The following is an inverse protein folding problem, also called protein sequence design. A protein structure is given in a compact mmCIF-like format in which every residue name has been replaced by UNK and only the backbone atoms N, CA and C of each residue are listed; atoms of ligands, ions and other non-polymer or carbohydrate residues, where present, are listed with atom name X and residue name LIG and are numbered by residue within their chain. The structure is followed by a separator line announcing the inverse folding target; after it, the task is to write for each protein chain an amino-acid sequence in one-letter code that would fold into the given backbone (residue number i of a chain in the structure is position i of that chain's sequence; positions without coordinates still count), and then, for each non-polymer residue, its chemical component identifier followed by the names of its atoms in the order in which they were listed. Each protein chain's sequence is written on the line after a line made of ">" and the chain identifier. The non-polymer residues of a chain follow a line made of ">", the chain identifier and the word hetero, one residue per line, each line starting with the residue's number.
data_IF_401130993260
#
_entry.id   IF_401130993260
#
_cell.length_a   1.000
_cell.length_b   1.000
_cell.length_c   1.000
_cell.angle_alpha   90.00
_cell.angle_beta   90.00
_cell.angle_gamma   90.00
#
_symmetry.space_group_name_H-M   'P 1'
#
loop_
_entity.id
_entity.type
_entity.pdbx_description
1 polymer ?
#
# COMPACT_ATOMS: atom_id res chain seq x y z
N UNK A 1 -28.25 0.47 -4.80
CA UNK A 1 -28.70 -0.50 -3.70
C UNK A 1 -29.76 -0.96 -4.14
N UNK A 2 -29.50 -2.15 -4.19
CA UNK A 2 -30.85 -3.41 -5.01
C UNK A 2 -31.17 -4.33 -3.98
N UNK A 3 -31.81 -5.18 -4.16
CA UNK A 3 -32.78 -6.47 -3.27
C UNK A 3 -31.53 -7.11 -2.77
N UNK A 4 -31.67 -7.16 -1.46
CA UNK A 4 -30.70 -7.62 -0.44
C UNK A 4 -31.27 -9.48 -0.81
N UNK A 5 -32.43 -10.00 -1.28
CA UNK A 5 -32.75 -11.33 -1.14
C UNK A 5 -34.54 -11.42 -2.25
N UNK A 6 -33.88 -12.75 -2.80
CA UNK A 6 -35.08 -13.30 -3.65
C UNK A 6 -35.34 -14.59 -3.36
N UNK A 7 -36.91 -15.11 -3.45
CA UNK A 7 -37.49 -15.78 -2.39
C UNK A 7 -38.45 -16.93 -3.21
N UNK A 8 -37.98 -18.17 -3.62
CA UNK A 8 -37.91 -19.46 -3.44
C UNK A 8 -37.65 -20.46 -2.82
N UNK A 9 -37.82 -20.56 -1.53
CA UNK A 9 -36.47 -21.96 -0.97
C UNK A 9 -35.52 -21.60 -0.03
N UNK A 10 -34.89 -22.75 0.66
CA UNK A 10 -34.07 -21.99 1.63
C UNK A 10 -33.15 -21.01 2.10
N UNK A 11 -34.27 -19.99 2.59
CA UNK A 11 -33.72 -18.32 3.05
C UNK A 11 -34.49 -17.32 2.33
N UNK A 12 -35.32 -16.45 3.29
CA UNK A 12 -35.60 -15.02 3.17
C UNK A 12 -34.98 -14.21 3.97
N UNK A 13 -33.96 -14.26 4.35
CA UNK A 13 -32.66 -13.55 4.98
C UNK A 13 -31.29 -13.40 4.22
N UNK A 14 -30.96 -12.07 4.44
CA UNK A 14 -29.34 -11.50 3.95
C UNK A 14 -28.28 -12.42 4.42
N UNK A 15 -27.75 -12.95 3.41
CA UNK A 15 -26.79 -13.70 3.68
C UNK A 15 -25.22 -13.12 4.65
N UNK A 16 -24.71 -14.15 5.81
CA UNK A 16 -23.57 -13.17 5.77
C UNK A 16 -22.71 -12.74 5.00
N UNK A 17 -21.90 -11.43 5.07
CA UNK A 17 -20.51 -11.19 4.28
C UNK A 17 -21.34 -10.34 3.22
N UNK A 18 -22.74 -9.77 3.21
CA UNK A 18 -23.56 -9.69 1.97
C UNK A 18 -22.91 -8.20 2.25
N UNK A 19 -21.87 -7.03 1.01
CA UNK A 19 -21.88 -6.08 1.13
C UNK A 19 -22.87 -5.08 1.86
N UNK A 20 -23.05 -4.23 2.84
CA UNK A 20 -24.39 -3.04 3.11
C UNK A 20 -23.68 -1.66 3.49
N UNK A 21 -24.68 -0.84 3.69
CA UNK A 21 -23.58 0.34 4.17
C UNK A 21 -23.18 0.06 6.12
N UNK A 22 -22.09 0.62 5.88
CA UNK A 22 -21.76 0.41 7.30
C UNK A 22 -20.71 1.63 7.42
N UNK A 23 -19.39 1.62 8.60
CA UNK A 23 -18.23 2.37 8.39
C UNK A 23 -17.30 2.08 7.23
N UNK A 24 -16.92 3.36 6.61
CA UNK A 24 -15.97 3.22 5.65
C UNK A 24 -14.86 4.06 6.18
N UNK A 25 -13.48 3.60 6.36
CA UNK A 25 -12.33 3.90 6.88
C UNK A 25 -12.29 3.56 8.44
N UNK A 26 -11.02 4.58 9.32
CA UNK A 26 -10.32 4.16 10.32
C UNK A 26 -10.09 2.60 10.18
N UNK A 27 -9.62 1.63 8.86
CA UNK A 27 -8.98 0.35 9.15
C UNK A 27 -7.27 0.96 8.83
N UNK A 28 -6.41 0.47 9.30
CA UNK A 28 -4.77 0.21 8.93
C UNK A 28 -4.98 -0.13 7.48
N UNK A 29 -4.28 0.35 6.41
CA UNK A 29 -3.94 -0.07 4.98
C UNK A 29 -2.69 0.04 4.59
N UNK A 30 -2.03 -1.22 4.16
CA UNK A 30 -0.79 -0.89 3.35
C UNK A 30 -1.17 -0.48 2.15
N UNK A 31 -0.08 -0.24 1.60
CA UNK A 31 -0.09 -0.35 0.02
C UNK A 31 1.55 -0.56 -0.25
N UNK A 32 1.50 -1.60 -0.92
CA UNK A 32 2.43 -1.99 -0.99
C UNK A 32 3.19 -2.01 -2.84
N UNK A 33 4.54 -2.57 -2.80
CA UNK A 33 5.55 -2.07 -3.51
C UNK A 33 5.49 -0.45 -4.17
N UNK A 34 5.32 0.24 -3.05
CA UNK A 34 5.87 1.99 -3.68
C UNK A 34 6.96 2.17 -3.56
N UNK A 35 7.57 2.78 -4.51
CA UNK A 35 8.67 2.68 -5.32
C UNK A 35 9.67 4.31 -4.32
N UNK A 36 10.43 4.34 -3.32
CA UNK A 36 11.12 5.34 -3.17
C UNK A 36 11.73 6.11 -4.39
N UNK A 37 11.81 6.84 -4.42
CA UNK A 37 12.58 8.12 -5.37
C UNK A 37 13.46 9.20 -4.99
N UNK A 38 13.66 9.86 -4.19
CA UNK A 38 14.60 9.99 -3.40
C UNK A 38 14.38 10.11 -1.97
N UNK A 39 15.91 10.35 -1.30
CA UNK A 39 15.44 10.43 0.34
C UNK A 39 16.56 11.51 0.81
N UNK A 40 16.42 12.66 1.51
CA UNK A 40 16.93 13.87 1.46
C UNK A 40 17.35 13.94 3.14
N UNK A 41 18.55 13.38 3.46
CA UNK A 41 18.69 13.51 4.61
C UNK A 41 19.02 14.27 5.46
N UNK A 42 19.57 15.48 5.07
CA UNK A 42 19.57 16.81 5.48
C UNK A 42 18.25 17.45 5.83
N UNK A 43 16.57 17.15 4.91
CA UNK A 43 15.33 18.07 5.39
C UNK A 43 14.74 17.42 6.00
N UNK A 44 15.36 15.66 6.28
CA UNK A 44 14.63 14.59 7.46
C UNK A 44 13.45 13.82 6.03
N UNK A 45 13.21 14.50 4.65
CA UNK A 45 12.34 14.24 3.77
C UNK A 45 12.38 12.62 3.12
N UNK A 46 11.69 11.90 2.19
CA UNK A 46 11.27 10.91 1.75
C UNK A 46 10.47 10.71 0.36
N UNK A 47 10.71 11.64 -0.55
CA UNK A 47 9.96 11.00 -1.84
C UNK A 47 9.46 9.55 -2.04
N UNK A 48 8.07 9.50 -1.97
CA UNK A 48 7.87 8.61 -3.12
C UNK A 48 6.81 8.53 -4.09
N UNK A 49 6.93 7.28 -4.98
CA UNK A 49 5.91 7.53 -6.21
C UNK A 49 4.62 7.20 -5.68
N UNK A 50 3.75 8.01 -6.23
CA UNK A 50 2.27 8.08 -5.88
C UNK A 50 1.36 8.51 -4.22
N UNK A 51 0.34 7.73 -4.07
CA UNK A 51 -0.14 8.23 -2.65
C UNK A 51 -0.04 7.55 -1.42
N UNK A 52 -0.34 7.82 -0.43
CA UNK A 52 -0.07 7.14 0.95
C UNK A 52 -1.98 6.99 1.66
N UNK A 53 -2.28 5.88 2.40
CA UNK A 53 -3.41 5.54 2.71
C UNK A 53 -4.00 6.77 3.98
N UNK A 54 -4.03 7.65 4.10
CA UNK A 54 -4.50 8.39 4.89
C UNK A 54 -4.63 10.04 4.55
N UNK A 55 -4.97 10.81 5.35
CA UNK A 55 -4.98 12.21 5.56
C UNK A 55 -3.53 13.05 5.49
N UNK A 56 -3.32 13.91 4.95
CA UNK A 56 -2.03 15.10 5.09
C UNK A 56 -1.17 15.03 6.76
N UNK A 57 -0.65 14.46 7.27
CA UNK A 57 0.01 14.68 8.52
C UNK A 57 -0.35 13.60 9.36
N UNK A 58 -0.64 12.57 8.72
CA UNK A 58 -0.76 11.73 9.20
C UNK A 58 0.25 10.93 9.73
N UNK A 59 0.64 9.99 10.83
CA UNK A 59 1.76 9.25 10.92
C UNK A 59 1.36 7.64 10.14
N UNK A 60 2.69 7.53 9.35
CA UNK A 60 2.68 6.36 8.63
C UNK A 60 4.10 5.47 8.79
N UNK A 61 3.70 4.36 8.32
CA UNK A 61 5.03 2.82 9.06
C UNK A 61 5.22 2.27 7.89
N UNK A 62 6.65 2.93 7.05
CA UNK A 62 7.67 2.64 6.01
C UNK A 62 8.21 1.13 6.96
N UNK A 63 7.82 0.60 5.85
CA UNK A 63 8.78 -1.27 6.04
C UNK A 63 9.13 -1.48 4.71
N UNK A 64 10.09 -2.53 4.46
CA UNK A 64 10.75 -3.20 3.36
C UNK A 64 9.48 -3.90 2.40
N UNK A 65 9.50 -4.12 1.33
CA UNK A 65 8.52 -4.62 0.42
C UNK A 65 8.74 -6.13 0.57
N UNK A 66 7.87 -6.82 0.79
CA UNK A 66 8.36 -8.39 0.91
C UNK A 66 8.35 -8.63 -0.18
N UNK A 67 7.36 -8.58 -1.31
CA UNK A 67 6.97 -8.92 -2.58
C UNK A 67 7.77 -8.49 -3.62
N UNK A 68 9.00 -7.84 -3.30
CA UNK A 68 9.97 -7.85 -4.33
C UNK A 68 11.52 -7.25 -3.73
N UNK A 69 12.09 -7.86 -4.54
CA UNK A 69 13.64 -8.07 -3.91
C UNK A 69 14.31 -6.67 -4.35
N UNK A 70 15.15 -6.20 -3.69
CA UNK A 70 15.75 -5.33 -3.49
C UNK A 70 16.61 -5.25 -4.94
N UNK A 71 16.44 -3.97 -5.34
CA UNK A 71 17.17 -3.89 -6.69
C UNK A 71 19.37 -3.72 -6.73
N UNK A 72 19.18 -4.56 -7.94
CA UNK A 72 20.88 -4.77 -7.76
C UNK A 72 21.28 -3.31 -7.96
N UNK A 73 22.50 -2.94 -7.23
CA UNK A 73 22.59 -1.71 -7.83
C UNK A 73 23.93 -2.19 -8.59
N UNK A 74 24.18 -1.87 -9.97
CA UNK A 74 25.52 -2.31 -10.62
C UNK A 74 26.65 -1.56 -9.37
N UNK A 75 27.43 -3.02 -9.16
CA UNK A 75 28.56 -2.47 -8.56
C UNK A 75 29.57 -2.02 -9.71
N UNK A 76 29.75 -0.48 -8.96
CA UNK A 76 31.03 0.44 -9.89
C UNK A 76 31.78 -0.49 -10.48
N UNK A 77 32.35 -0.39 -11.44
CA UNK A 77 33.64 -0.78 -12.21
C UNK A 77 34.79 -0.40 -11.43
N UNK A 78 35.50 -1.76 -11.15
CA UNK A 78 36.42 -0.98 -10.38
C UNK A 78 37.23 -0.39 -11.08
N UNK A 79 37.70 0.95 -11.18
CA UNK A 79 38.27 1.28 -12.17
C UNK A 79 40.06 1.71 -12.19
N UNK A 80 40.87 0.17 -11.89
CA UNK A 80 41.86 0.12 -11.53
C UNK A 80 42.43 0.57 -12.94
N UNK A 81 42.65 1.67 -13.32
CA UNK A 81 43.94 2.01 -14.19
C UNK A 81 44.04 2.78 -13.55
N UNK A 82 45.44 1.94 -12.89
CA UNK A 82 46.94 2.71 -12.53
C UNK A 82 47.55 2.01 -12.81
N UNK A 83 48.99 2.69 -13.53
CA UNK A 83 50.06 2.69 -14.35
C UNK A 83 50.58 0.96 -13.23
#
# INVERSE_FOLDING_TARGET
>A
MGSAGASQGSGSRVHPGKRMAGRMGNHQVTIQNVKVLKVDAEKGLVLLNGCIAGPDGCVVKIQDAIKKPWPKVPSIPAFGGRS
#
